data_IF_016851394054
#
_entry.id   IF_016851394054
#
_cell.length_a   1.000
_cell.length_b   1.000
_cell.length_c   1.000
_cell.angle_alpha   90.00
_cell.angle_beta   90.00
_cell.angle_gamma   90.00
#
_symmetry.space_group_name_H-M   'P 1'
#
loop_
_entity.id
_entity.type
_entity.pdbx_description
1 polymer ?
#
# COMPACT_ATOMS: atom_id res chain seq x y z
N UNK A 1 18.73 -8.82 -3.81
CA UNK A 1 18.19 -7.65 -5.03
C UNK A 1 17.36 -6.72 -4.75
N UNK A 2 18.13 -5.58 -4.51
CA UNK A 2 17.81 -3.88 -4.08
C UNK A 2 16.60 -3.27 -4.88
N UNK A 3 15.97 -2.91 -3.91
CA UNK A 3 14.38 -2.25 -4.59
C UNK A 3 14.82 -1.40 -5.57
N UNK A 4 15.90 -0.69 -6.00
CA UNK A 4 15.95 0.15 -7.48
C UNK A 4 16.26 -1.48 -8.46
N UNK A 5 16.68 -2.15 -8.24
CA UNK A 5 16.64 -3.18 -9.52
C UNK A 5 15.33 -3.78 -9.40
N UNK A 6 14.50 -4.02 -8.56
CA UNK A 6 13.25 -4.45 -8.42
C UNK A 6 12.22 -3.45 -9.26
N UNK A 7 12.31 -1.98 -8.96
CA UNK A 7 11.64 -0.78 -9.51
C UNK A 7 11.79 -0.81 -10.98
N UNK A 8 13.09 -1.13 -11.56
CA UNK A 8 13.51 -1.38 -12.77
C UNK A 8 13.03 -2.27 -13.74
N UNK A 9 12.56 -3.49 -13.00
CA UNK A 9 12.22 -4.88 -13.51
C UNK A 9 10.35 -4.29 -13.81
N UNK A 10 9.94 -3.74 -12.91
CA UNK A 10 8.31 -3.62 -12.55
C UNK A 10 8.13 -2.50 -13.72
N UNK A 11 8.92 -1.42 -14.12
CA UNK A 11 8.85 -0.48 -15.33
C UNK A 11 9.17 -1.24 -16.79
N UNK A 12 9.82 -2.33 -16.37
CA UNK A 12 9.74 -2.71 -17.93
C UNK A 12 8.90 -4.06 -18.27
N UNK A 13 8.35 -4.56 -16.85
CA UNK A 13 6.62 -4.76 -17.34
C UNK A 13 7.05 -6.45 -16.40
N UNK A 14 7.84 -6.14 -16.01
CA UNK A 14 7.96 -8.00 -14.95
C UNK A 14 7.12 -8.13 -13.60
N UNK A 15 6.06 -9.00 -13.96
CA UNK A 15 5.41 -8.95 -12.84
C UNK A 15 6.39 -10.15 -11.85
N UNK A 16 7.13 -10.46 -11.89
CA UNK A 16 8.04 -11.24 -10.69
C UNK A 16 8.30 -10.60 -9.56
N UNK A 17 8.51 -9.49 -10.36
CA UNK A 17 9.36 -8.25 -9.52
C UNK A 17 8.50 -7.54 -8.48
N UNK A 18 7.79 -7.13 -8.69
CA UNK A 18 6.01 -7.30 -7.98
C UNK A 18 5.85 -7.92 -7.16
N UNK A 19 5.57 -9.19 -7.20
CA UNK A 19 5.65 -10.28 -6.30
C UNK A 19 6.67 -10.25 -5.19
N UNK A 20 8.24 -10.28 -5.44
CA UNK A 20 9.14 -9.96 -4.73
C UNK A 20 9.07 -8.78 -3.55
N UNK A 21 8.39 -7.70 -3.97
CA UNK A 21 8.24 -6.57 -3.65
C UNK A 21 7.22 -6.74 -2.48
N UNK A 22 6.26 -6.80 -2.97
CA UNK A 22 4.97 -7.45 -2.16
C UNK A 22 5.62 -8.08 -0.83
N UNK A 23 6.07 -9.45 -1.07
CA UNK A 23 6.68 -10.18 -0.24
C UNK A 23 7.52 -9.61 0.83
N UNK A 24 8.35 -8.86 -0.08
CA UNK A 24 9.05 -7.74 1.17
C UNK A 24 8.58 -7.28 1.90
N UNK A 25 8.25 -6.45 1.83
CA UNK A 25 7.23 -5.47 2.34
C UNK A 25 5.67 -5.56 2.79
N UNK A 26 4.99 -6.82 2.32
CA UNK A 26 3.77 -6.98 3.22
C UNK A 26 3.75 -6.99 4.35
N UNK A 27 4.25 -7.49 5.34
CA UNK A 27 4.73 -7.76 6.82
C UNK A 27 4.16 -6.14 7.40
N UNK A 28 5.26 -5.41 7.08
CA UNK A 28 5.51 -3.99 7.35
C UNK A 28 3.84 -2.76 7.28
N UNK A 29 3.43 -3.31 5.93
CA UNK A 29 2.05 -2.76 5.46
C UNK A 29 1.07 -3.46 6.12
N UNK A 30 0.91 -4.14 6.82
CA UNK A 30 -0.21 -5.16 7.01
C UNK A 30 0.18 -4.46 8.61
N UNK A 31 0.80 -4.40 9.14
CA UNK A 31 1.45 -4.21 10.16
C UNK A 31 0.86 -2.54 10.80
N UNK A 32 1.11 -1.67 9.81
CA UNK A 32 1.30 -0.75 9.92
C UNK A 32 -0.68 -0.43 9.72
N UNK A 33 -1.21 -0.86 8.72
CA UNK A 33 -2.92 -0.62 8.55
C UNK A 33 -3.40 -0.74 9.37
N UNK A 34 -2.84 -2.31 10.44
CA UNK A 34 -3.63 -3.11 11.61
C UNK A 34 -3.37 -1.72 12.75
N UNK A 35 -1.96 -1.21 12.99
CA UNK A 35 -2.28 -0.06 13.58
C UNK A 35 -2.92 1.08 13.63
N UNK A 36 -3.06 0.91 11.92
CA UNK A 36 -4.58 2.68 12.27
C UNK A 36 -5.63 2.05 12.38
N UNK A 37 -6.22 1.40 11.59
CA UNK A 37 -7.27 0.81 11.79
C UNK A 37 -7.99 -0.54 12.91
N UNK A 38 -7.29 -1.20 13.27
CA UNK A 38 -7.49 -1.81 14.67
C UNK A 38 -8.69 -3.18 14.30
N UNK A 39 -8.82 -3.44 13.10
CA UNK A 39 -9.39 -4.33 12.36
C UNK A 39 -8.19 -5.55 11.55
N UNK A 40 -8.38 -7.02 11.64
CA UNK A 40 -7.62 -7.32 10.74
C UNK A 40 -8.12 -7.37 9.32
N UNK A 41 -9.53 -7.74 9.07
CA UNK A 41 -9.99 -7.35 7.99
C UNK A 41 -9.74 -6.05 7.43
N UNK A 42 -10.48 -4.99 7.53
CA UNK A 42 -10.09 -3.71 7.28
C UNK A 42 -8.91 -3.65 7.24
N UNK A 43 -7.29 -4.00 8.18
CA UNK A 43 -6.12 -3.91 7.62
C UNK A 43 -5.75 -4.76 6.52
N UNK A 44 -5.72 -5.99 5.96
CA UNK A 44 -6.00 -6.99 5.38
C UNK A 44 -6.42 -6.37 3.68
N UNK A 45 -7.31 -5.75 3.45
CA UNK A 45 -8.24 -5.16 2.51
C UNK A 45 -7.07 -3.75 1.72
N UNK A 46 -6.89 -3.24 2.91
CA UNK A 46 -5.85 -2.03 2.85
C UNK A 46 -4.40 -2.04 2.56
N UNK A 47 -4.08 -3.05 2.99
CA UNK A 47 -2.91 -3.58 2.53
C UNK A 47 -2.96 -4.23 1.32
N UNK A 48 -3.94 -4.52 0.72
CA UNK A 48 -3.91 -5.27 -0.87
C UNK A 48 -4.30 -3.77 -1.34
N UNK A 49 -5.28 -2.86 -1.06
CA UNK A 49 -5.26 -1.56 -2.25
C UNK A 49 -4.29 -1.39 -2.10
N UNK A 50 -3.03 -1.09 -1.44
CA UNK A 50 -1.62 -0.28 -1.23
C UNK A 50 -1.04 -0.75 -2.32
N UNK A 51 -0.61 -2.11 -2.49
CA UNK A 51 -0.28 -2.75 -3.31
C UNK A 51 -0.93 -2.98 -4.74
N UNK A 52 -1.74 -2.94 -4.80
CA UNK A 52 -3.00 -2.56 -6.26
C UNK A 52 -2.18 -1.22 -6.70
N UNK A 53 -2.89 -0.44 -5.93
CA UNK A 53 -2.24 0.96 -6.26
C UNK A 53 -0.51 0.98 -6.22
N UNK A 54 -0.05 0.49 -5.98
CA UNK A 54 1.34 0.68 -6.22
C UNK A 54 1.73 -0.05 -7.98
N UNK A 55 1.11 -1.18 -7.79
CA UNK A 55 1.13 -1.98 -9.32
C UNK A 55 0.51 -1.02 -10.26
N UNK A 56 -0.39 -0.08 -10.01
CA UNK A 56 -1.14 0.73 -11.27
C UNK A 56 -0.05 1.95 -11.26
N UNK A 57 0.10 2.54 -10.20
CA UNK A 57 0.49 3.96 -10.35
C UNK A 57 2.40 4.07 -9.99
N UNK A 58 3.44 3.16 -9.00
CA UNK A 58 4.31 2.56 -8.92
C UNK A 58 5.06 2.38 -10.43
N UNK A 59 5.07 2.82 -11.36
CA UNK A 59 6.19 2.83 -12.65
C UNK A 59 6.65 3.90 -12.94
N UNK A 60 5.67 5.15 -12.08
CA UNK A 60 6.05 6.61 -12.17
C UNK A 60 7.28 6.88 -10.82
N UNK A 61 7.84 6.04 -10.14
CA UNK A 61 8.07 5.97 -9.00
C UNK A 61 9.78 6.17 -9.36
N UNK A 62 10.07 7.34 -9.10
CA UNK A 62 11.86 7.63 -9.06
C UNK A 62 12.27 7.80 -7.54
N UNK A 63 11.48 7.56 -6.65
CA UNK A 63 12.57 7.61 -5.37
C UNK A 63 13.11 6.57 -4.76
N UNK A 64 14.03 6.55 -4.10
CA UNK A 64 14.85 5.98 -3.11
C UNK A 64 14.61 5.14 -1.88
N UNK A 65 13.30 5.56 -1.63
CA UNK A 65 12.69 4.86 -0.74
C UNK A 65 11.50 4.30 -0.93
N UNK A 66 11.72 2.82 -0.82
CA UNK A 66 10.32 2.21 -1.32
C UNK A 66 9.70 2.23 -0.29
N UNK A 67 9.94 1.44 0.58
CA UNK A 67 9.14 2.07 2.08
C UNK A 67 8.33 2.67 2.32
N UNK A 68 8.99 3.56 2.00
CA UNK A 68 8.27 4.95 2.56
C UNK A 68 6.92 5.67 1.99
N UNK A 69 7.56 5.39 0.52
CA UNK A 69 6.36 5.28 -0.81
C UNK A 69 5.22 4.03 -0.55
N UNK A 70 5.46 3.47 -0.35
CA UNK A 70 4.31 2.15 -0.05
C UNK A 70 3.53 2.30 1.56
N UNK A 71 4.00 3.04 2.47
CA UNK A 71 3.78 3.70 3.77
C UNK A 71 2.84 4.53 3.32
N UNK A 72 3.01 5.69 2.35
CA UNK A 72 2.54 6.98 2.32
C UNK A 72 1.46 6.10 1.78
N UNK A 73 1.45 5.06 0.53
CA UNK A 73 0.09 5.12 0.03
C UNK A 73 -0.74 4.36 0.69
N UNK A 74 -0.54 3.69 2.01
CA UNK A 74 -1.35 2.78 2.83
C UNK A 74 -1.68 4.08 3.87
N UNK A 75 -1.11 5.14 3.92
CA UNK A 75 -1.68 6.05 5.02
C UNK A 75 -2.87 6.98 4.50
N UNK A 76 -2.90 7.31 3.21
CA UNK A 76 -3.49 7.64 2.47
C UNK A 76 -5.17 7.36 2.22
N UNK A 77 -4.88 5.66 2.10
CA UNK A 77 -5.72 4.69 2.15
C UNK A 77 -6.63 5.02 3.70
N UNK A 78 -5.92 4.62 4.55
CA UNK A 78 -6.15 5.09 5.96
C UNK A 78 -6.94 5.76 6.02
N UNK A 79 -6.47 7.20 5.61
CA UNK A 79 -7.42 8.40 6.08
C UNK A 79 -8.71 8.41 5.32
N UNK A 80 -8.61 7.63 4.10
CA UNK A 80 -9.67 7.86 3.33
C UNK A 80 -11.06 7.00 3.77
N UNK A 81 -10.46 6.23 4.55
CA UNK A 81 -11.35 4.98 5.36
C UNK A 81 -11.79 5.50 6.04
N UNK A 82 -11.30 6.36 7.19
CA UNK A 82 -11.33 7.12 8.37
C UNK A 82 -12.62 8.27 8.08
N UNK A 83 -12.67 9.13 6.78
CA UNK A 83 -13.49 10.18 6.32
C UNK A 83 -14.71 9.56 5.80
N UNK A 84 -14.49 8.23 5.18
CA UNK A 84 -15.53 7.35 4.91
C UNK A 84 -16.42 7.12 6.36
N UNK A 85 -15.97 6.54 7.10
CA UNK A 85 -16.65 6.13 8.43
C UNK A 85 -17.01 7.13 8.82
N UNK A 86 -16.84 8.16 9.16
CA UNK A 86 -17.04 9.05 9.22
C UNK A 86 -18.84 9.71 8.82
N UNK A 87 -18.40 9.74 7.46
CA UNK A 87 -19.66 10.07 6.45
C UNK A 87 -20.73 9.34 6.96
N UNK A 88 -20.57 8.21 6.92
CA UNK A 88 -21.31 7.01 7.07
C UNK A 88 -22.08 7.07 8.31
N UNK A 89 -21.56 7.48 9.57
CA UNK A 89 -22.19 7.56 11.14
C UNK A 89 -22.85 9.19 10.88
N UNK A 90 -22.11 10.54 9.90
CA UNK A 90 -23.27 11.57 10.15
C UNK A 90 -24.35 11.16 9.17
N UNK A 91 -24.05 10.28 8.29
CA UNK A 91 -24.96 10.05 7.15
C UNK A 91 -26.58 9.24 8.21
N UNK A 92 -26.24 8.62 9.12
CA UNK A 92 -27.43 7.60 9.66
C UNK A 92 -27.75 8.84 10.88
N UNK A 93 -27.00 9.70 11.33
CA UNK A 93 -27.67 11.04 12.51
C UNK A 93 -28.98 11.39 11.41
#
# INVERSE_FOLDING_TARGET
MKDSELIQKVHSGNKEAVGIIIERYYADIYRFCLYMVQTEDDAYDIAQETFLKFMKYGTSYKHHNLKGYLLTIARNICFNYFRDKKEKVTAIE
#
